data_IF_772972707384
#
_entry.id   IF_772972707384
#
_cell.length_a   1.000
_cell.length_b   1.000
_cell.length_c   1.000
_cell.angle_alpha   90.00
_cell.angle_beta   90.00
_cell.angle_gamma   90.00
#
_symmetry.space_group_name_H-M   'P 1'
#
loop_
_entity.id
_entity.type
_entity.pdbx_description
1 polymer ?
#
# COMPACT_ATOMS: atom_id res chain seq x y z
N UNK A 1 -1.32 11.11 -5.32
CA UNK A 1 -0.65 10.72 -4.21
C UNK A 1 0.80 11.10 -3.68
N UNK A 2 1.84 10.17 -4.35
CA UNK A 2 3.56 10.67 -4.35
C UNK A 2 4.06 12.35 -3.98
N UNK A 3 3.51 12.56 -4.63
CA UNK A 3 3.62 14.47 -4.78
C UNK A 3 2.67 15.20 -3.33
N UNK A 4 1.85 14.80 -2.70
CA UNK A 4 1.40 15.22 -1.31
C UNK A 4 2.04 14.48 0.12
N UNK A 5 2.69 12.92 -0.32
CA UNK A 5 3.75 12.62 0.25
C UNK A 5 5.27 12.98 0.34
N UNK A 6 5.79 13.56 -0.83
CA UNK A 6 6.76 14.43 -1.02
C UNK A 6 6.53 15.80 -0.63
N UNK A 7 5.27 16.60 -0.92
CA UNK A 7 5.48 17.82 -0.29
C UNK A 7 4.99 18.20 1.30
N UNK A 8 4.70 17.02 1.81
CA UNK A 8 4.20 17.19 3.53
C UNK A 8 5.69 17.47 4.27
N UNK A 9 5.38 18.53 4.67
CA UNK A 9 6.22 19.37 5.89
C UNK A 9 6.74 18.53 6.95
N UNK A 10 5.82 17.46 6.93
CA UNK A 10 6.25 16.50 7.89
C UNK A 10 6.10 16.66 9.60
N UNK A 11 5.19 18.11 9.98
CA UNK A 11 5.22 18.34 11.11
C UNK A 11 4.40 17.83 12.10
N UNK A 12 2.78 17.20 12.03
CA UNK A 12 2.23 16.32 12.10
C UNK A 12 1.82 15.28 11.89
N UNK A 13 2.05 14.41 12.78
CA UNK A 13 2.05 12.61 12.59
C UNK A 13 1.32 12.38 11.44
N UNK A 14 -0.04 12.10 11.56
CA UNK A 14 -1.05 11.73 10.50
C UNK A 14 -1.04 12.10 8.86
N UNK A 15 -0.42 13.64 8.56
CA UNK A 15 0.16 13.77 7.85
C UNK A 15 1.49 13.39 7.22
N UNK A 16 2.47 13.36 8.25
CA UNK A 16 4.00 13.03 8.05
C UNK A 16 3.28 11.36 7.20
N UNK A 17 3.35 10.95 8.33
CA UNK A 17 2.92 9.15 7.89
C UNK A 17 1.53 8.99 7.19
N UNK A 18 0.75 9.35 7.09
CA UNK A 18 -0.12 8.87 6.50
C UNK A 18 -0.16 9.43 5.17
N UNK A 19 0.15 10.34 4.55
CA UNK A 19 0.60 10.46 3.00
C UNK A 19 1.53 9.68 2.62
N UNK A 20 2.23 9.05 3.27
CA UNK A 20 3.66 7.69 2.62
C UNK A 20 2.60 6.63 2.97
N UNK A 21 1.85 6.05 3.88
CA UNK A 21 0.78 4.82 4.29
C UNK A 21 -0.11 4.88 2.42
N UNK A 22 -0.30 6.16 2.26
CA UNK A 22 -1.57 6.29 1.39
C UNK A 22 -0.86 6.26 0.30
N UNK A 23 0.78 6.40 -0.17
CA UNK A 23 1.44 6.69 -1.63
C UNK A 23 1.33 4.91 -1.68
N UNK A 24 1.99 3.97 -0.38
CA UNK A 24 2.94 2.87 -0.31
C UNK A 24 1.40 1.79 -0.40
N UNK A 25 -0.01 1.88 -0.26
CA UNK A 25 -1.03 1.37 -1.03
C UNK A 25 -1.29 1.57 -2.77
N UNK A 26 -1.40 2.72 -3.20
CA UNK A 26 -1.05 2.96 -4.54
C UNK A 26 -0.48 2.51 -4.89
N UNK A 27 0.94 2.43 -4.56
CA UNK A 27 1.79 2.15 -5.37
C UNK A 27 1.60 0.15 -5.17
N UNK A 28 1.17 -0.07 -4.34
CA UNK A 28 0.71 -1.84 -4.16
C UNK A 28 -0.46 -2.39 -5.11
N UNK A 29 -1.49 -1.57 -5.06
CA UNK A 29 -2.67 -1.28 -6.13
C UNK A 29 -1.82 -1.13 -7.67
N UNK A 30 -1.09 -0.38 -7.71
CA UNK A 30 -1.03 -0.06 -9.17
C UNK A 30 0.26 -1.51 -9.85
N UNK A 31 0.84 -2.37 -8.69
CA UNK A 31 1.54 -3.06 -9.22
C UNK A 31 0.35 -4.57 -9.27
N UNK A 32 -0.75 -4.22 -9.11
CA UNK A 32 -1.59 -5.39 -8.76
C UNK A 32 -1.58 -6.09 -8.10
N UNK A 33 -1.27 -6.00 -7.02
CA UNK A 33 -1.09 -6.40 -5.66
C UNK A 33 -2.20 -6.02 -4.38
N UNK A 34 -3.00 -5.79 -4.98
CA UNK A 34 -4.11 -5.58 -3.88
C UNK A 34 -4.48 -6.01 -3.23
N UNK A 35 -5.45 -5.91 -1.88
CA UNK A 35 -6.58 -6.68 -1.58
C UNK A 35 -7.55 -5.61 -1.15
N UNK A 36 -8.73 -6.45 -0.96
CA UNK A 36 -10.00 -5.52 -0.22
C UNK A 36 -9.25 -4.62 1.40
N UNK A 37 -8.92 -5.54 2.00
CA UNK A 37 -8.42 -4.85 3.38
C UNK A 37 -7.34 -3.70 3.33
N UNK A 38 -6.44 -3.19 1.95
CA UNK A 38 -6.11 -2.09 1.38
C UNK A 38 -6.92 -1.46 1.43
N UNK A 39 -8.21 -1.17 0.51
CA UNK A 39 -8.86 -0.43 0.28
C UNK A 39 -9.97 -0.08 1.58
N UNK A 40 -9.89 -0.68 2.46
CA UNK A 40 -10.97 -0.41 3.98
C UNK A 40 -9.74 0.58 4.32
N UNK A 41 -8.18 0.16 4.57
CA UNK A 41 -7.62 1.26 5.20
C UNK A 41 -7.38 2.31 4.68
N UNK A 42 -7.50 1.88 3.49
CA UNK A 42 -7.22 3.84 2.67
C UNK A 42 -8.59 4.32 2.95
N UNK A 43 -9.78 4.28 2.89
CA UNK A 43 -11.21 4.61 3.67
C UNK A 43 -10.63 5.14 5.17
N UNK A 44 -10.23 4.21 5.94
CA UNK A 44 -10.03 4.71 7.33
C UNK A 44 -8.17 5.65 7.52
N UNK A 45 -7.95 5.69 6.70
CA UNK A 45 -6.36 6.45 6.56
C UNK A 45 -7.51 7.94 6.14
N UNK A 46 -8.42 8.15 5.18
CA UNK A 46 -8.81 9.22 4.78
C UNK A 46 -9.49 10.05 6.16
N UNK A 47 -10.48 9.36 6.61
CA UNK A 47 -10.46 10.02 8.18
C UNK A 47 -9.70 10.17 9.19
N UNK A 48 -8.76 9.48 8.83
CA UNK A 48 -7.53 10.12 9.98
C UNK A 48 -6.98 11.42 9.44
N UNK A 49 -6.84 11.36 8.55
CA UNK A 49 -6.03 12.51 7.71
C UNK A 49 -7.19 13.76 7.64
N UNK A 50 -8.15 13.78 7.13
CA UNK A 50 -8.93 14.98 7.23
C UNK A 50 -9.35 15.32 9.32
N UNK A 51 -9.56 14.66 9.87
CA UNK A 51 -10.19 14.72 11.42
C UNK A 51 -8.74 15.27 11.98
N UNK A 52 -7.73 14.60 11.90
CA UNK A 52 -6.26 14.85 12.73
C UNK A 52 -5.39 15.78 12.67
N UNK A 53 -5.24 15.78 10.71
CA UNK A 53 -4.19 16.72 10.10
C UNK A 53 -3.81 18.50 10.97
N UNK A 54 -3.16 18.50 10.94
CA UNK A 54 -2.81 20.17 11.77
C UNK A 54 -3.42 21.27 10.62
N UNK A 55 -3.26 20.78 9.32
CA UNK A 55 -3.08 21.95 8.50
C UNK A 55 -4.23 21.27 6.97
N UNK A 56 -4.25 22.12 6.01
CA UNK A 56 -5.08 21.34 5.09
C UNK A 56 -4.75 20.95 4.15
N UNK A 57 -3.27 20.73 4.04
CA UNK A 57 -2.64 19.64 3.28
C UNK A 57 -3.11 18.29 3.33
N UNK A 58 -2.62 17.98 4.69
CA UNK A 58 -3.36 16.83 5.46
C UNK A 58 -4.76 16.21 4.92
N UNK A 59 -5.26 17.11 5.25
CA UNK A 59 -7.22 16.76 4.88
C UNK A 59 -7.15 16.82 3.07
N UNK A 60 -6.27 17.55 2.89
CA UNK A 60 -6.53 17.15 1.13
C UNK A 60 -5.64 16.20 0.60
N UNK A 61 -4.79 15.98 1.20
CA UNK A 61 -4.05 14.77 0.71
C UNK A 61 -4.68 13.07 -0.18
N UNK A 62 -5.45 13.03 0.51
CA UNK A 62 -6.68 11.56 0.37
C UNK A 62 -7.67 12.00 -0.37
N UNK A 63 -8.31 12.94 -0.85
CA UNK A 63 -9.38 13.40 -1.88
C UNK A 63 -8.97 13.17 -3.45
N UNK A 64 -7.86 12.87 -3.69
CA UNK A 64 -7.58 12.22 -5.37
C UNK A 64 -7.79 10.54 -5.22
N UNK A 65 -7.79 10.16 -4.53
CA UNK A 65 -7.65 8.57 -3.67
C UNK A 65 -9.58 8.28 -4.15
N UNK A 66 -9.59 8.78 -3.21
CA UNK A 66 -11.36 8.73 -2.58
C UNK A 66 -11.92 9.05 -3.30
N UNK A 67 -11.71 10.24 -3.95
CA UNK A 67 -12.50 10.74 -4.99
C UNK A 67 -12.61 9.61 -6.20
N UNK A 68 -11.42 9.27 -6.46
CA UNK A 68 -10.90 8.19 -7.32
C UNK A 68 -11.71 6.64 -7.67
N UNK A 69 -11.73 6.47 -5.67
CA UNK A 69 -12.73 5.00 -5.43
C UNK A 69 -13.81 4.98 -5.88
N UNK A 70 -14.63 6.19 -5.20
CA UNK A 70 -16.12 6.47 -5.41
C UNK A 70 -16.32 6.75 -6.59
N UNK A 71 -15.90 6.93 -7.40
CA UNK A 71 -16.26 7.24 -9.18
C UNK A 71 -15.76 6.20 -10.20
N UNK A 72 -14.47 5.33 -9.72
CA UNK A 72 -14.01 4.26 -10.79
C UNK A 72 -13.95 2.85 -9.68
N UNK A 73 -14.63 2.57 -8.71
CA UNK A 73 -14.47 1.69 -8.16
C UNK A 73 -14.17 0.05 -8.63
N UNK A 74 -14.57 0.05 -9.79
CA UNK A 74 -14.26 -1.31 -10.69
C UNK A 74 -13.20 -1.06 -11.41
N UNK A 75 -12.47 -0.23 -11.05
CA UNK A 75 -10.87 0.24 -12.09
C UNK A 75 -10.05 -0.32 -10.99
N UNK A 76 -10.38 -0.01 -9.54
CA UNK A 76 -9.62 -0.37 -8.52
C UNK A 76 -9.66 -1.92 -8.33
N UNK A 77 -11.13 -2.60 -8.02
CA UNK A 77 -10.94 -3.95 -7.68
C UNK A 77 -10.44 -5.02 -8.97
N UNK A 78 -10.29 -4.34 -10.04
CA UNK A 78 -9.60 -4.86 -10.94
C UNK A 78 -8.55 -5.24 -10.92
N UNK A 79 -7.87 -4.10 -9.59
CA UNK A 79 -6.40 -4.51 -9.26
C UNK A 79 -6.22 -5.38 -7.99
N UNK A 80 -7.02 -6.12 -7.68
CA UNK A 80 -7.01 -6.86 -6.69
C UNK A 80 -6.83 -8.28 -6.69
N UNK A 81 -5.94 -8.86 -5.84
CA UNK A 81 -5.66 -10.41 -6.33
C UNK A 81 -6.43 -11.50 -5.23
N UNK A 82 -6.34 -11.13 -4.24
CA UNK A 82 -7.02 -11.67 -2.59
C UNK A 82 -7.95 -10.49 -2.07
N UNK A 83 -9.27 -11.54 -1.64
CA UNK A 83 -10.11 -10.60 -0.20
C UNK A 83 -9.10 -10.50 0.68
N UNK A 84 -8.31 -11.11 1.54
CA UNK A 84 -7.80 -10.75 3.00
C UNK A 84 -6.81 -9.86 3.20
N UNK A 85 -5.07 -10.43 1.96
CA UNK A 85 -4.33 -10.35 2.46
C UNK A 85 -3.16 -10.33 0.72
N UNK A 86 -2.72 -9.54 0.63
CA UNK A 86 -1.05 -9.83 -0.47
C UNK A 86 -0.21 -9.17 0.07
N UNK A 87 0.98 -9.73 -0.38
CA UNK A 87 2.34 -9.06 0.02
C UNK A 87 2.53 -7.69 -1.27
N UNK A 88 3.02 -6.40 -0.46
CA UNK A 88 3.51 -5.85 -0.99
C UNK A 88 4.60 -5.70 -1.90
N UNK A 89 5.51 -6.66 -1.51
CA UNK A 89 6.84 -6.86 -1.85
C UNK A 89 6.78 -8.52 -2.83
N UNK A 90 8.13 -8.55 -3.27
CA UNK A 90 7.53 -10.19 -3.76
C UNK A 90 8.66 -10.94 -2.54
N UNK A 91 8.10 -11.88 -1.91
CA UNK A 91 8.58 -12.43 -0.78
C UNK A 91 10.28 -13.34 -1.02
N UNK A 92 9.82 -14.12 -2.40
CA UNK A 92 11.10 -15.12 -2.79
C UNK A 92 12.20 -14.13 -3.10
N UNK A 93 12.12 -12.91 -3.87
CA UNK A 93 12.85 -11.92 -4.28
C UNK A 93 13.81 -11.22 -2.74
N UNK A 94 12.85 -11.08 -1.53
CA UNK A 94 13.43 -10.72 -0.37
C UNK A 94 14.43 -11.36 0.30
N UNK A 95 14.33 -12.69 -0.09
CA UNK A 95 15.52 -14.11 0.49
C UNK A 95 16.41 -13.67 -0.83
N UNK A 96 16.46 -13.06 -1.51
CA UNK A 96 17.98 -13.72 -2.57
C UNK A 96 19.22 -13.01 -2.49
N UNK A 97 19.33 -12.60 -1.61
CA UNK A 97 20.84 -11.87 -0.35
C UNK A 97 20.99 -13.08 0.30
N UNK A 98 19.98 -13.86 1.33
CA UNK A 98 20.32 -14.60 1.83
C UNK A 98 20.89 -16.16 1.39
N UNK A 99 20.29 -16.16 -0.07
CA UNK A 99 20.76 -17.75 -0.88
C UNK A 99 21.92 -16.89 -1.40
N UNK A 100 22.16 -16.03 -2.19
CA UNK A 100 23.80 -15.70 -2.34
C UNK A 100 24.82 -15.46 -1.01
N UNK A 101 24.16 -15.78 -0.09
CA UNK A 101 25.36 -15.36 1.08
C UNK A 101 25.71 -17.32 1.78
N UNK A 102 24.50 -17.70 1.45
CA UNK A 102 24.85 -19.11 1.80
C UNK A 102 24.76 -20.42 0.43
N UNK A 103 25.16 -20.01 -0.70
CA UNK A 103 24.67 -20.80 -1.70
C UNK A 103 23.99 -21.78 -1.64
N UNK A 104 22.44 -21.07 -1.08
CA UNK A 104 21.46 -22.28 -1.49
C UNK A 104 20.51 -21.92 -2.38
N UNK A 105 19.87 -22.88 -3.33
CA UNK A 105 19.18 -22.80 -3.70
C UNK A 105 17.96 -24.18 -4.20
N UNK A 106 17.94 -24.56 -2.92
CA UNK A 106 17.20 -25.51 -2.89
C UNK A 106 15.56 -25.05 -2.85
N UNK A 107 14.57 -26.16 -2.95
CA UNK A 107 13.51 -25.43 -3.26
C UNK A 107 12.83 -24.85 -1.29
N UNK A 108 13.50 -25.45 -0.29
CA UNK A 108 13.17 -24.81 0.78
C UNK A 108 13.71 -23.24 1.09
N UNK A 109 14.41 -22.61 0.12
CA UNK A 109 15.25 -21.64 -0.04
C UNK A 109 14.76 -20.56 -1.04
N UNK A 110 13.15 -21.16 -1.01
CA UNK A 110 12.08 -20.09 -2.09
C UNK A 110 11.18 -20.12 -1.22
N UNK A 111 10.69 -19.19 -1.59
CA UNK A 111 8.94 -18.55 -0.73
C UNK A 111 7.84 -19.15 -2.03
N UNK A 112 6.92 -19.35 -1.91
CA UNK A 112 5.85 -19.19 -3.27
C UNK A 112 5.28 -17.82 -2.59
N UNK A 113 4.77 -17.24 -3.73
CA UNK A 113 4.04 -15.98 -4.31
C UNK A 113 2.51 -15.91 -3.86
N UNK A 114 2.06 -16.95 -4.37
CA UNK A 114 0.42 -17.73 -4.36
C UNK A 114 0.04 -17.29 -3.23
N UNK A 115 -1.48 -16.55 -3.27
CA UNK A 115 -2.11 -16.20 -2.19
C UNK A 115 -2.65 -17.68 -1.56
N UNK A 116 -2.31 -18.79 -1.61
CA UNK A 116 -2.93 -20.03 -1.25
C UNK A 116 -1.63 -21.01 -0.30
N UNK A 117 -2.01 -20.80 0.47
CA UNK A 117 -1.52 -21.70 1.47
C UNK A 117 -2.26 -21.42 2.92
N UNK A 118 -2.88 -22.75 3.32
CA UNK A 118 -3.77 -22.92 4.50
C UNK A 118 -2.78 -21.73 5.35
#
# INVERSE_FOLDING_TARGET
VRFFAHESCGFCTPCRVGTQLLAGYMDKLAAGNGSFRDLADIEWLDRLLKNASHCGLGSSAPNPVIDGLRNFRPAFERRLKNADFQPAFDLDKALERARQMTGRDDAEAHLDNSPERP
#
